data_IF_519510097820
#
_entry.id   IF_519510097820
#
_cell.length_a   1.000
_cell.length_b   1.000
_cell.length_c   1.000
_cell.angle_alpha   90.00
_cell.angle_beta   90.00
_cell.angle_gamma   90.00
#
_symmetry.space_group_name_H-M   'P 1'
#
loop_
_entity.id
_entity.type
_entity.pdbx_description
1 polymer ?
#
# COMPACT_ATOMS: atom_id res chain seq x y z
N UNK A 1 31.76 11.20 -13.69
CA UNK A 1 30.22 12.02 -13.22
C UNK A 1 29.49 11.04 -12.22
N UNK A 2 29.41 11.25 -11.11
CA UNK A 2 28.56 10.46 -9.79
C UNK A 2 27.23 10.20 -10.68
N UNK A 3 26.76 9.01 -11.02
CA UNK A 3 26.08 8.13 -11.01
C UNK A 3 25.31 8.11 -10.16
N UNK A 4 23.85 8.75 -10.29
CA UNK A 4 22.45 8.88 -9.23
C UNK A 4 22.64 7.32 -9.19
N UNK A 5 22.89 6.87 -7.93
CA UNK A 5 22.39 5.38 -7.57
C UNK A 5 20.80 5.70 -7.38
N UNK A 6 20.41 4.93 -8.84
CA UNK A 6 18.66 4.09 -8.12
C UNK A 6 18.79 3.57 -7.15
N UNK A 7 17.66 4.05 -6.30
CA UNK A 7 17.40 3.20 -4.64
C UNK A 7 15.45 2.67 -4.89
N UNK A 8 15.76 1.24 -5.22
CA UNK A 8 14.03 0.83 -5.23
C UNK A 8 13.61 1.14 -3.53
N UNK A 9 12.82 1.75 -3.56
CA UNK A 9 11.98 1.73 -2.05
C UNK A 9 10.55 0.61 -1.94
N UNK A 10 11.06 -0.61 -1.04
CA UNK A 10 10.10 -1.33 -1.56
C UNK A 10 9.39 -1.36 0.18
N UNK A 11 8.04 -1.32 0.34
CA UNK A 11 6.84 -0.79 1.75
C UNK A 11 6.07 -2.27 1.71
N UNK A 12 6.11 -2.78 2.67
CA UNK A 12 5.77 -4.50 2.85
C UNK A 12 4.65 -4.09 3.81
N UNK A 13 3.33 -4.28 3.39
CA UNK A 13 1.99 -4.87 4.05
C UNK A 13 1.54 -5.67 4.29
N UNK A 14 1.55 -6.42 5.76
CA UNK A 14 1.75 -7.32 6.29
C UNK A 14 0.21 -7.69 6.93
N UNK A 15 -0.62 -8.10 6.50
CA UNK A 15 -2.09 -8.65 7.67
C UNK A 15 -1.99 -9.23 8.51
N UNK A 16 -1.71 -8.65 9.45
CA UNK A 16 -1.17 -9.66 11.23
C UNK A 16 -2.73 -9.37 12.05
N UNK A 17 -3.61 -9.12 11.30
CA UNK A 17 -5.28 -8.64 11.96
C UNK A 17 -5.75 -10.52 11.91
N UNK A 18 -6.95 -10.60 12.05
CA UNK A 18 -8.24 -11.55 12.32
C UNK A 18 -9.16 -11.59 11.11
N UNK A 19 -9.26 -10.29 10.30
CA UNK A 19 -9.77 -9.92 9.51
C UNK A 19 -9.23 -9.63 8.17
N UNK A 20 -9.91 -9.46 6.82
CA UNK A 20 -9.26 -9.33 5.53
C UNK A 20 -9.17 -7.30 5.46
N UNK A 21 -7.94 -7.63 5.09
CA UNK A 21 -7.62 -6.08 4.91
C UNK A 21 -7.69 -5.42 3.47
N UNK A 22 -7.46 -4.34 3.12
CA UNK A 22 -7.47 -3.69 1.46
C UNK A 22 -6.34 -2.73 1.49
N UNK A 23 -5.36 -2.98 0.30
CA UNK A 23 -4.58 -1.72 0.52
C UNK A 23 -5.04 -1.16 -0.81
N UNK A 24 -5.26 -0.07 -0.96
CA UNK A 24 -5.18 0.80 -2.20
C UNK A 24 -5.02 2.76 -1.93
N UNK A 25 -4.13 3.37 -3.59
CA UNK A 25 -3.77 4.15 -3.28
C UNK A 25 -5.22 5.10 -2.79
N UNK A 26 -4.99 6.33 -2.40
CA UNK A 26 -5.62 6.96 -1.42
C UNK A 26 -6.81 7.88 -2.52
N UNK A 27 -5.84 8.30 -3.29
CA UNK A 27 -6.62 9.15 -4.40
C UNK A 27 -7.64 8.33 -5.65
N UNK A 28 -7.68 6.94 -5.23
CA UNK A 28 -8.37 5.66 -6.02
C UNK A 28 -9.62 5.53 -4.90
N UNK A 29 -9.41 5.76 -3.61
CA UNK A 29 -10.37 5.11 -2.69
C UNK A 29 -12.03 5.76 -2.93
N UNK A 30 -12.58 4.56 -2.87
CA UNK A 30 -14.22 5.01 -3.13
C UNK A 30 -14.60 4.88 -4.64
N UNK A 31 -13.58 5.20 -5.30
CA UNK A 31 -14.14 5.61 -6.65
C UNK A 31 -13.58 4.45 -7.76
N UNK A 32 -12.41 4.45 -7.90
CA UNK A 32 -12.40 3.29 -8.52
C UNK A 32 -11.83 1.80 -7.89
N UNK A 33 -12.12 0.86 -8.00
CA UNK A 33 -11.71 -0.61 -7.46
C UNK A 33 -10.47 -0.89 -8.20
N UNK A 34 -10.17 -0.87 -9.62
CA UNK A 34 -9.46 -1.37 -10.22
C UNK A 34 -7.77 -1.49 -9.84
N UNK A 35 -7.40 -1.04 -8.63
CA UNK A 35 -6.19 -1.07 -8.19
C UNK A 35 -5.86 -1.23 -6.15
N UNK A 36 -7.28 -2.05 -5.98
CA UNK A 36 -7.56 -2.90 -4.39
C UNK A 36 -6.54 -3.73 -4.18
N UNK A 37 -5.85 -3.83 -3.70
CA UNK A 37 -5.09 -5.60 -2.99
C UNK A 37 -5.99 -5.96 -2.10
N UNK A 38 -6.48 -7.13 -1.75
CA UNK A 38 -7.00 -7.51 -0.57
C UNK A 38 -5.96 -8.76 -0.23
N UNK A 39 -6.36 -8.56 1.29
CA UNK A 39 -4.86 -9.03 2.19
C UNK A 39 -6.04 -10.11 3.34
N UNK A 40 -5.48 -11.71 3.21
CA UNK A 40 -6.96 -12.38 3.54
C UNK A 40 -5.62 -12.10 5.37
N UNK A 41 -6.14 -12.85 6.29
CA UNK A 41 -5.34 -12.37 7.41
C UNK A 41 -3.82 -13.62 7.57
N UNK A 42 -2.79 -13.21 7.82
CA UNK A 42 -1.52 -13.98 7.26
C UNK A 42 -0.77 -13.67 6.17
N UNK A 43 -1.44 -12.59 5.15
CA UNK A 43 -0.85 -12.32 3.79
C UNK A 43 -0.16 -10.71 3.62
N UNK A 44 0.69 -10.63 3.05
CA UNK A 44 1.49 -9.98 2.87
C UNK A 44 1.44 -9.34 0.90
N UNK A 45 1.71 -7.91 1.21
CA UNK A 45 2.20 -7.35 0.01
C UNK A 45 3.10 -6.76 0.05
N UNK A 46 3.98 -6.71 -1.02
CA UNK A 46 5.29 -5.51 -1.65
C UNK A 46 4.99 -4.63 -2.07
N UNK A 47 4.71 -3.45 -2.34
CA UNK A 47 4.78 -2.58 -2.84
C UNK A 47 5.82 -2.21 -3.76
N UNK A 48 6.49 -1.55 -4.97
CA UNK A 48 7.80 -0.95 -5.43
C UNK A 48 7.61 0.57 -5.51
N UNK A 49 8.37 1.18 -4.71
CA UNK A 49 7.74 2.84 -4.59
C UNK A 49 9.00 3.36 -5.72
N UNK A 50 8.89 4.27 -6.65
CA UNK A 50 9.94 5.15 -6.63
C UNK A 50 10.69 6.30 -5.94
N UNK A 51 11.58 6.75 -5.62
CA UNK A 51 12.69 7.44 -5.09
C UNK A 51 11.84 8.91 -5.46
N UNK A 52 11.71 9.72 -4.54
CA UNK A 52 11.56 10.58 -4.41
C UNK A 52 10.03 11.35 -4.72
N UNK A 53 8.92 10.18 -4.77
CA UNK A 53 7.58 9.97 -4.85
C UNK A 53 6.83 10.21 -3.95
N UNK A 54 6.01 10.29 -3.18
CA UNK A 54 5.12 10.68 -1.63
C UNK A 54 3.94 10.09 -2.16
N UNK A 55 3.60 8.65 -1.87
CA UNK A 55 2.19 7.74 -1.85
C UNK A 55 1.66 7.79 -0.73
N UNK A 56 0.29 7.76 -1.23
CA UNK A 56 -1.14 7.92 -0.22
C UNK A 56 -1.54 6.57 -0.41
N UNK A 57 -1.58 5.50 0.71
CA UNK A 57 -2.59 4.45 0.63
C UNK A 57 -3.53 4.46 1.94
N UNK A 58 -4.27 4.32 1.07
CA UNK A 58 -5.96 4.05 2.57
C UNK A 58 -6.04 2.10 2.73
N UNK A 59 -5.37 1.85 3.87
CA UNK A 59 -5.65 0.91 4.55
C UNK A 59 -7.02 0.42 5.07
N UNK A 60 -8.11 -0.35 4.68
CA UNK A 60 -9.37 -0.34 4.97
C UNK A 60 -9.76 -1.68 5.64
N UNK A 61 -9.82 -1.99 7.21
CA UNK A 61 -10.38 -3.35 8.06
C UNK A 61 -11.88 -2.95 8.14
N UNK A 62 -12.66 -3.97 7.76
CA UNK A 62 -14.19 -4.18 8.10
C UNK A 62 -14.59 -2.39 7.93
N UNK A 63 -14.49 -1.89 9.48
CA UNK A 63 -15.32 -0.52 9.26
C UNK A 63 -13.93 0.76 9.53
N UNK A 64 -13.02 0.42 9.58
CA UNK A 64 -11.72 1.08 10.06
C UNK A 64 -10.84 1.34 9.03
N UNK A 65 -10.45 2.63 8.59
CA UNK A 65 -9.87 3.32 7.67
C UNK A 65 -8.80 4.28 8.41
N UNK A 66 -7.37 4.04 7.78
CA UNK A 66 -6.24 4.18 8.16
C UNK A 66 -5.61 4.77 6.52
N UNK A 67 -4.83 5.74 6.73
CA UNK A 67 -4.10 6.48 5.97
C UNK A 67 -2.44 6.46 6.09
N UNK A 68 -2.06 6.01 5.10
CA UNK A 68 -0.49 5.77 5.19
C UNK A 68 0.06 6.27 4.04
N UNK A 69 1.74 7.62 4.24
CA UNK A 69 1.94 8.52 3.69
C UNK A 69 3.47 8.43 3.48
#
# INVERSE_FOLDING_TARGET
>A
MPGTTQYEVLLDFTNDTHDCATVQLQRDYGRNTGAIVLLHPGESVTLVLDAGTVYKYALKTRSKVANVT
#
